data_IF_757715702607
#
_entry.id   IF_757715702607
#
_cell.length_a   1.000
_cell.length_b   1.000
_cell.length_c   1.000
_cell.angle_alpha   90.00
_cell.angle_beta   90.00
_cell.angle_gamma   90.00
#
_symmetry.space_group_name_H-M   'P 1'
#
loop_
_entity.id
_entity.type
_entity.pdbx_description
1 polymer ?
#
# COMPACT_ATOMS: atom_id res chain seq x y z
N UNK A 1 -9.72 43.59 -19.78
CA UNK A 1 -8.90 42.28 -18.81
C UNK A 1 -7.53 42.79 -18.53
N UNK A 2 -7.07 42.61 -17.49
CA UNK A 2 -5.00 42.59 -17.78
C UNK A 2 -4.55 41.11 -18.10
N UNK A 3 -3.93 41.41 -18.85
CA UNK A 3 -2.87 40.11 -19.45
C UNK A 3 -2.40 39.21 -18.53
N UNK A 4 -2.26 39.62 -17.19
CA UNK A 4 -1.46 38.86 -16.39
C UNK A 4 -2.06 38.26 -15.50
N UNK A 5 -3.96 38.43 -15.58
CA UNK A 5 -5.04 37.86 -14.68
C UNK A 5 -5.18 36.70 -15.68
N UNK A 6 -5.51 36.84 -17.29
CA UNK A 6 -5.61 35.84 -17.98
C UNK A 6 -4.67 34.47 -18.23
N UNK A 7 -3.66 35.14 -17.71
CA UNK A 7 -1.87 34.24 -18.05
C UNK A 7 -2.36 33.58 -16.69
N UNK A 8 -2.81 33.64 -15.23
CA UNK A 8 -2.97 33.04 -14.25
C UNK A 8 -4.03 32.31 -14.08
N UNK A 9 -5.29 32.49 -15.48
CA UNK A 9 -6.55 31.67 -15.56
C UNK A 9 -6.06 30.68 -16.66
N UNK A 10 -5.25 30.82 -17.71
CA UNK A 10 -5.25 30.02 -18.57
C UNK A 10 -4.07 28.51 -17.50
N UNK A 11 -2.73 29.45 -16.56
CA UNK A 11 -2.16 28.56 -16.00
C UNK A 11 -3.13 26.97 -15.39
N UNK A 12 -4.21 28.26 -14.45
CA UNK A 12 -4.88 27.06 -13.69
C UNK A 12 -5.78 26.46 -14.73
N UNK A 13 -6.15 26.74 -16.30
CA UNK A 13 -6.88 25.71 -16.71
C UNK A 13 -6.01 24.53 -17.07
N UNK A 14 -4.76 24.75 -17.30
CA UNK A 14 -4.04 23.56 -17.67
C UNK A 14 -3.82 22.40 -15.90
N UNK A 15 -4.01 23.28 -15.28
CA UNK A 15 -3.77 22.75 -13.79
C UNK A 15 -5.26 21.97 -13.20
N UNK A 16 -6.14 21.76 -14.01
CA UNK A 16 -7.50 21.77 -13.77
C UNK A 16 -7.87 22.29 -12.61
N UNK A 17 -7.31 23.74 -12.16
CA UNK A 17 -8.20 24.18 -11.07
C UNK A 17 -9.13 25.24 -11.59
N UNK A 18 -9.62 25.20 -12.62
CA UNK A 18 -10.28 26.00 -13.18
C UNK A 18 -12.07 25.63 -12.87
N UNK A 19 -13.17 27.02 -12.27
CA UNK A 19 -14.18 26.40 -12.43
C UNK A 19 -14.65 26.67 -13.60
N UNK A 20 -16.37 26.72 -14.02
CA UNK A 20 -16.92 26.60 -15.30
C UNK A 20 -17.04 27.81 -15.68
N UNK A 21 -17.26 28.77 -14.38
CA UNK A 21 -17.58 30.28 -14.87
C UNK A 21 -16.28 31.18 -15.04
N UNK A 22 -15.19 30.70 -14.66
CA UNK A 22 -13.76 30.95 -15.46
C UNK A 22 -13.53 30.75 -16.60
N UNK A 23 -13.73 29.71 -17.20
CA UNK A 23 -13.57 28.66 -18.26
C UNK A 23 -14.56 29.18 -19.07
N UNK A 24 -15.77 29.59 -18.78
CA UNK A 24 -15.84 30.40 -20.01
C UNK A 24 -15.80 31.99 -19.75
N UNK A 25 -15.16 32.71 -19.07
CA UNK A 25 -14.74 33.75 -19.16
C UNK A 25 -13.41 33.79 -19.95
N UNK A 26 -12.64 32.82 -19.95
CA UNK A 26 -11.33 32.69 -20.39
C UNK A 26 -12.02 31.94 -22.13
N UNK A 27 -12.71 31.50 -22.58
CA UNK A 27 -13.36 31.20 -23.90
C UNK A 27 -14.02 32.25 -24.55
N UNK A 28 -14.45 33.42 -23.39
CA UNK A 28 -15.07 34.45 -24.30
C UNK A 28 -13.66 35.38 -24.83
N UNK A 29 -12.80 35.76 -23.68
CA UNK A 29 -11.52 36.34 -24.11
C UNK A 29 -10.69 36.01 -25.51
N UNK A 30 -10.84 34.43 -25.36
CA UNK A 30 -10.11 34.26 -26.41
C UNK A 30 -10.37 34.17 -28.04
N UNK A 31 -11.85 33.69 -27.37
CA UNK A 31 -13.14 34.42 -28.74
C UNK A 31 -12.81 35.82 -29.65
N UNK A 32 -12.68 36.85 -28.50
CA UNK A 32 -12.38 38.44 -29.00
C UNK A 32 -11.22 38.15 -30.04
N UNK A 33 -11.73 39.59 -30.78
CA UNK A 33 -10.27 39.96 -31.96
C UNK A 33 -9.25 40.68 -30.82
N UNK A 34 -8.98 40.94 -29.97
CA UNK A 34 -8.18 41.42 -29.01
C UNK A 34 -7.47 40.98 -28.30
N UNK A 35 -6.27 39.84 -28.51
CA UNK A 35 -6.29 39.29 -27.80
C UNK A 35 -4.23 39.50 -27.36
N UNK A 36 -3.95 39.17 -26.41
CA UNK A 36 -2.56 39.93 -26.52
C UNK A 36 -1.59 39.20 -27.29
N UNK A 37 -0.89 39.57 -28.05
CA UNK A 37 0.02 38.74 -28.98
C UNK A 37 0.96 37.54 -28.39
N UNK A 38 1.03 38.04 -27.28
CA UNK A 38 2.24 36.67 -26.21
C UNK A 38 1.07 35.43 -26.18
N UNK A 39 -0.06 35.85 -26.36
CA UNK A 39 -1.45 34.52 -25.95
C UNK A 39 -1.77 34.12 -26.75
N UNK A 40 -1.63 34.38 -28.18
CA UNK A 40 -2.10 34.10 -29.48
C UNK A 40 -1.88 32.68 -29.38
N UNK A 41 -0.93 31.71 -29.12
CA UNK A 41 -0.20 30.00 -29.07
C UNK A 41 -1.79 29.73 -28.14
N UNK A 42 -1.29 30.56 -27.02
CA UNK A 42 -2.42 29.69 -25.87
C UNK A 42 -4.02 30.01 -26.45
N UNK A 43 -4.48 30.93 -27.23
CA UNK A 43 -5.49 31.32 -28.11
C UNK A 43 -6.32 29.53 -28.61
N UNK A 44 -4.82 29.71 -30.13
CA UNK A 44 -5.19 28.27 -30.81
C UNK A 44 -5.08 26.98 -30.31
N UNK A 45 -4.37 26.67 -29.04
CA UNK A 45 -4.48 25.41 -28.30
C UNK A 45 -5.88 25.56 -27.30
N UNK A 46 -6.52 26.89 -26.93
CA UNK A 46 -7.43 26.26 -26.34
C UNK A 46 -8.47 26.55 -26.38
N UNK A 47 -8.51 27.39 -27.78
CA UNK A 47 -9.81 26.87 -28.71
C UNK A 47 -10.05 25.42 -29.34
N UNK A 48 -8.80 24.98 -29.80
CA UNK A 48 -8.72 23.86 -30.62
C UNK A 48 -9.07 22.41 -29.21
N UNK A 49 -8.85 22.50 -27.99
CA UNK A 49 -9.52 22.27 -26.96
C UNK A 49 -10.91 21.80 -26.73
N UNK A 50 -11.48 23.14 -26.96
CA UNK A 50 -12.60 23.57 -26.58
C UNK A 50 -13.81 22.91 -27.94
N UNK A 51 -12.97 23.57 -28.97
CA UNK A 51 -13.47 22.76 -30.44
C UNK A 51 -14.11 21.72 -30.73
N UNK A 52 -12.95 20.60 -30.22
CA UNK A 52 -13.24 19.10 -30.15
C UNK A 52 -14.44 18.46 -30.19
N UNK A 53 -15.03 17.89 -31.38
CA UNK A 53 -15.99 17.45 -31.85
C UNK A 53 -16.44 16.44 -30.64
N UNK A 54 -17.51 16.44 -30.41
CA UNK A 54 -17.99 15.50 -29.75
C UNK A 54 -18.03 13.81 -30.75
N UNK A 55 -16.90 13.11 -29.82
CA UNK A 55 -16.26 11.86 -30.30
C UNK A 55 -17.99 10.98 -30.11
N UNK A 56 -17.93 10.53 -31.16
CA UNK A 56 -19.02 9.26 -31.12
C UNK A 56 -18.83 8.36 -30.16
N UNK A 57 -19.44 8.27 -29.07
CA UNK A 57 -19.11 7.38 -27.55
C UNK A 57 -19.80 5.95 -28.26
N UNK A 58 -18.75 4.82 -28.76
CA UNK A 58 -19.55 3.41 -28.61
C UNK A 58 -20.42 2.83 -27.81
N UNK A 59 -21.56 2.43 -28.43
CA UNK A 59 -22.50 2.11 -27.55
C UNK A 59 -22.51 0.87 -26.50
N UNK A 60 -21.76 0.53 -26.85
CA UNK A 60 -21.64 -0.37 -25.51
C UNK A 60 -20.49 -0.22 -24.78
N UNK A 61 -19.73 0.90 -24.87
CA UNK A 61 -18.58 1.07 -24.60
C UNK A 61 -18.79 1.92 -22.41
N UNK A 62 -20.03 2.06 -22.12
CA UNK A 62 -20.29 2.54 -20.78
C UNK A 62 -20.82 1.26 -20.50
N UNK A 63 -21.73 0.28 -21.11
CA UNK A 63 -21.76 -1.20 -20.35
C UNK A 63 -20.51 -1.71 -20.22
N UNK A 64 -19.65 -1.83 -20.93
CA UNK A 64 -18.31 -2.23 -20.55
C UNK A 64 -17.41 -1.84 -19.30
N UNK A 65 -17.20 -0.38 -19.26
CA UNK A 65 -16.91 0.23 -17.77
C UNK A 65 -17.20 0.19 -16.68
N UNK A 66 -18.74 -0.13 -16.58
CA UNK A 66 -19.51 -1.10 -15.63
C UNK A 66 -18.93 -2.03 -15.35
N UNK A 67 -18.99 -2.83 -16.29
CA UNK A 67 -18.76 -4.75 -15.44
C UNK A 67 -17.22 -4.46 -15.15
N UNK A 68 -16.12 -3.67 -16.01
CA UNK A 68 -14.71 -3.44 -15.55
C UNK A 68 -15.24 -3.13 -13.86
N UNK A 69 -15.44 -1.93 -12.93
CA UNK A 69 -15.43 -1.02 -12.01
C UNK A 69 -16.26 -2.80 -11.54
N UNK A 70 -17.28 -3.19 -11.70
CA UNK A 70 -17.85 -4.45 -10.54
C UNK A 70 -16.46 -5.44 -10.70
N UNK A 71 -15.99 -6.20 -11.83
CA UNK A 71 -14.65 -6.98 -11.63
C UNK A 71 -13.53 -6.66 -10.96
N UNK A 72 -13.26 -5.40 -10.51
CA UNK A 72 -12.11 -4.79 -10.10
C UNK A 72 -12.81 -4.60 -8.56
N UNK A 73 -13.80 -4.33 -8.52
CA UNK A 73 -14.33 -4.18 -6.75
C UNK A 73 -14.91 -5.33 -5.99
N UNK A 74 -14.75 -6.69 -7.00
CA UNK A 74 -14.99 -7.89 -6.52
C UNK A 74 -13.77 -8.19 -6.81
N UNK A 75 -12.26 -8.34 -7.59
CA UNK A 75 -11.26 -8.24 -7.23
C UNK A 75 -10.35 -8.08 -5.80
N UNK A 76 -10.98 -6.80 -5.51
CA UNK A 76 -10.09 -6.63 -4.43
C UNK A 76 -10.92 -6.86 -2.77
N UNK A 77 -12.43 -7.58 -3.46
CA UNK A 77 -12.86 -7.93 -2.17
C UNK A 77 -12.41 -9.32 -1.93
N UNK A 78 -11.76 -10.27 -3.10
CA UNK A 78 -11.31 -11.71 -2.96
C UNK A 78 -10.02 -11.49 -2.24
N UNK A 79 -8.99 -10.48 -2.70
CA UNK A 79 -7.84 -10.45 -1.76
C UNK A 79 -7.84 -10.54 -0.34
N UNK A 80 -8.91 -10.05 0.05
CA UNK A 80 -9.28 -9.80 1.87
C UNK A 80 -9.94 -11.10 2.02
N UNK A 81 -10.32 -12.13 1.36
CA UNK A 81 -10.59 -13.11 2.06
C UNK A 81 -9.96 -14.37 1.87
N UNK A 82 -8.72 -14.32 2.53
CA UNK A 82 -7.97 -15.40 2.66
C UNK A 82 -8.56 -16.43 2.97
N UNK A 83 -9.50 -17.27 2.66
CA UNK A 83 -9.74 -18.88 3.29
C UNK A 83 -8.49 -19.12 4.30
N UNK A 84 -9.49 -19.58 5.80
CA UNK A 84 -8.60 -20.25 6.43
C UNK A 84 -8.27 -21.56 6.32
N UNK A 85 -7.47 -21.71 5.37
CA UNK A 85 -6.70 -23.33 4.79
C UNK A 85 -6.29 -23.96 6.16
N UNK A 86 -7.19 -24.81 6.41
CA UNK A 86 -6.95 -26.00 8.12
C UNK A 86 -5.51 -26.50 7.59
N UNK A 87 -4.61 -25.45 8.25
CA UNK A 87 -3.11 -26.32 8.42
C UNK A 87 -3.46 -26.62 9.65
N UNK A 88 -3.76 -25.88 10.95
CA UNK A 88 -4.10 -26.62 11.86
C UNK A 88 -4.04 -28.18 11.95
N UNK A 89 -4.52 -28.39 11.02
CA UNK A 89 -4.58 -30.46 11.43
C UNK A 89 -3.14 -30.97 10.92
N UNK A 90 -2.57 -30.26 10.07
CA UNK A 90 -1.45 -30.77 9.66
C UNK A 90 -0.13 -30.48 10.59
N UNK A 91 0.09 -29.12 10.91
CA UNK A 91 0.65 -28.99 11.84
C UNK A 91 0.55 -29.65 13.39
N UNK A 92 -0.38 -30.35 13.72
CA UNK A 92 -0.65 -30.63 15.30
C UNK A 92 -0.38 -32.42 15.02
N UNK A 93 -0.82 -32.70 14.06
CA UNK A 93 0.07 -34.66 13.30
C UNK A 93 1.48 -33.95 13.16
N UNK A 94 2.26 -33.04 13.22
CA UNK A 94 3.79 -32.81 12.62
C UNK A 94 4.23 -32.70 14.03
N UNK A 95 3.87 -31.72 14.60
CA UNK A 95 4.37 -31.68 16.34
C UNK A 95 4.22 -32.88 17.26
N UNK A 96 3.06 -33.66 16.87
CA UNK A 96 3.18 -35.21 17.71
C UNK A 96 4.42 -36.14 17.48
N UNK A 97 5.18 -35.88 16.41
CA UNK A 97 6.17 -36.72 15.67
C UNK A 97 7.28 -36.08 16.51
N UNK A 98 7.50 -34.64 16.54
CA UNK A 98 8.89 -34.22 17.15
C UNK A 98 8.92 -34.16 18.66
N UNK A 99 7.19 -34.47 19.19
CA UNK A 99 7.52 -34.54 20.81
C UNK A 99 7.72 -36.11 21.04
N UNK A 100 7.28 -37.15 20.63
CA UNK A 100 7.59 -38.32 20.59
C UNK A 100 9.19 -38.91 20.53
N UNK A 101 9.85 -37.90 19.32
CA UNK A 101 11.52 -38.32 19.08
C UNK A 101 11.59 -37.45 20.26
N UNK A 102 11.54 -36.34 21.09
CA UNK A 102 12.12 -35.09 22.02
C UNK A 102 11.98 -36.74 23.59
N UNK A 103 10.73 -37.32 23.30
CA UNK A 103 10.77 -37.60 24.80
C UNK A 103 11.66 -38.95 24.67
N UNK A 104 11.80 -39.48 23.83
CA UNK A 104 12.71 -41.16 23.58
C UNK A 104 13.73 -40.30 23.84
N UNK A 105 14.13 -39.37 23.19
CA UNK A 105 15.49 -38.79 23.99
C UNK A 105 15.93 -37.83 25.20
N UNK A 106 15.02 -37.80 25.67
CA UNK A 106 14.74 -37.46 27.13
C UNK A 106 14.66 -39.39 27.88
N UNK A 107 13.66 -40.43 27.30
CA UNK A 107 13.88 -41.41 28.48
C UNK A 107 15.09 -41.98 27.91
N UNK A 108 15.96 -42.16 27.16
CA UNK A 108 16.94 -42.58 27.12
C UNK A 108 18.28 -41.57 27.61
N UNK A 109 18.36 -40.53 27.53
CA UNK A 109 19.34 -39.47 28.43
C UNK A 109 18.79 -40.08 29.81
N UNK A 110 17.70 -39.92 30.57
CA UNK A 110 17.92 -40.11 31.65
C UNK A 110 18.04 -41.50 32.40
N UNK A 111 17.94 -42.88 31.06
CA UNK A 111 18.29 -43.98 31.45
C UNK A 111 19.75 -44.20 31.30
N UNK A 112 20.71 -43.28 30.53
CA UNK A 112 22.00 -43.22 30.28
C UNK A 112 22.69 -42.59 31.73
N UNK A 113 21.98 -41.90 32.02
CA UNK A 113 22.35 -40.70 33.18
C UNK A 113 22.63 -40.92 34.40
N UNK A 114 21.62 -42.71 34.24
CA UNK A 114 21.42 -42.82 35.84
C UNK A 114 23.24 -43.80 35.94
N UNK A 115 24.48 -43.22 35.26
CA UNK A 115 25.37 -44.23 35.76
C UNK A 115 26.71 -42.37 35.66
N UNK A 116 26.38 -41.51 36.06
CA UNK A 116 27.54 -40.23 36.46
C UNK A 116 26.65 -39.07 36.72
N UNK A 117 26.91 -38.57 38.00
CA UNK A 117 26.72 -37.33 38.42
C UNK A 117 27.22 -36.11 37.77
N UNK A 118 26.32 -35.49 37.74
CA UNK A 118 25.94 -33.97 37.87
C UNK A 118 27.44 -32.89 36.46
N UNK A 119 26.42 -32.30 35.78
CA UNK A 119 26.67 -30.90 35.73
C UNK A 119 25.81 -30.68 34.87
N UNK A 120 24.76 -29.34 34.95
CA UNK A 120 23.94 -28.47 34.26
C UNK A 120 24.79 -27.44 33.64
N UNK A 121 24.80 -28.10 31.86
CA UNK A 121 25.46 -26.68 31.18
C UNK A 121 24.31 -25.90 30.11
N UNK A 122 24.46 -24.45 30.13
CA UNK A 122 23.36 -23.64 29.58
C UNK A 122 23.44 -24.08 27.91
N UNK A 123 22.53 -23.85 27.36
CA UNK A 123 21.76 -24.03 26.25
C UNK A 123 22.59 -22.82 24.59
N UNK A 124 23.91 -23.20 25.00
CA UNK A 124 25.41 -22.63 24.29
C UNK A 124 25.77 -23.75 23.44
N UNK A 125 25.37 -25.31 23.88
CA UNK A 125 26.54 -26.55 23.41
C UNK A 125 26.13 -27.55 22.23
N UNK A 126 24.71 -27.83 22.30
CA UNK A 126 24.30 -28.32 20.93
C UNK A 126 24.87 -28.36 19.53
N UNK A 127 25.69 -27.38 19.23
CA UNK A 127 25.92 -26.94 18.31
C UNK A 127 27.37 -27.34 17.81
N UNK A 128 28.32 -27.86 18.98
CA UNK A 128 29.70 -28.57 19.33
C UNK A 128 29.96 -30.14 18.48
N UNK A 129 29.11 -31.04 18.20
CA UNK A 129 29.38 -32.30 17.48
C UNK A 129 29.48 -32.30 16.14
N UNK A 130 28.57 -31.74 15.37
CA UNK A 130 28.91 -31.87 13.60
C UNK A 130 28.70 -30.28 13.23
N UNK A 131 29.64 -29.54 13.43
CA UNK A 131 29.96 -28.02 12.18
C UNK A 131 31.02 -29.03 11.55
N UNK A 132 30.94 -28.84 10.33
CA UNK A 132 31.86 -29.01 9.49
C UNK A 132 32.08 -27.37 9.28
N UNK A 133 33.44 -27.25 8.69
CA UNK A 133 33.13 -25.15 8.86
C UNK A 133 32.39 -24.88 7.99
N UNK A 134 31.95 -25.39 7.05
CA UNK A 134 30.77 -24.89 5.83
C UNK A 134 29.24 -24.52 6.57
N UNK A 135 29.27 -25.30 7.24
CA UNK A 135 27.67 -24.79 8.54
C UNK A 135 28.10 -23.71 8.99
N UNK A 136 29.13 -23.45 9.92
CA UNK A 136 29.64 -22.40 10.47
C UNK A 136 29.02 -20.79 10.00
N UNK A 137 29.26 -20.54 8.55
CA UNK A 137 29.06 -19.92 7.50
C UNK A 137 27.71 -19.45 7.03
N UNK A 138 27.09 -20.72 7.01
CA UNK A 138 25.44 -21.24 6.66
C UNK A 138 24.91 -20.15 8.16
N UNK A 139 25.27 -20.75 9.30
CA UNK A 139 24.47 -20.04 10.55
C UNK A 139 25.14 -19.00 10.58
N UNK A 140 25.71 -18.36 10.23
CA UNK A 140 26.19 -16.59 10.42
C UNK A 140 25.77 -15.93 9.39
N UNK A 141 25.28 -16.49 7.73
CA UNK A 141 24.53 -16.23 6.76
C UNK A 141 23.16 -16.05 7.22
N UNK A 142 22.88 -17.00 7.86
CA UNK A 142 21.59 -16.80 8.70
C UNK A 142 20.77 -16.30 9.52
N UNK A 143 22.00 -15.51 10.55
CA UNK A 143 21.86 -14.88 11.47
C UNK A 143 21.96 -13.24 10.98
N UNK A 144 22.71 -13.22 9.83
CA UNK A 144 22.69 -11.87 9.36
C UNK A 144 21.68 -11.13 8.31
N UNK A 145 20.84 -12.55 8.02
CA UNK A 145 19.75 -12.41 7.24
C UNK A 145 18.71 -11.91 8.34
N UNK A 146 18.72 -12.76 8.85
CA UNK A 146 17.75 -12.46 9.92
C UNK A 146 17.23 -11.01 11.13
N UNK A 147 18.87 -10.65 10.90
CA UNK A 147 19.15 -9.17 11.67
C UNK A 147 18.51 -8.25 10.63
N UNK A 148 19.04 -8.32 9.24
CA UNK A 148 18.74 -7.46 8.27
C UNK A 148 17.20 -7.68 8.03
N UNK A 149 16.43 -9.15 8.08
CA UNK A 149 15.30 -9.00 7.74
C UNK A 149 14.55 -8.11 9.04
N UNK A 150 15.35 -8.03 10.49
CA UNK A 150 14.22 -7.10 11.60
C UNK A 150 15.30 -6.08 11.26
N UNK A 151 15.59 -5.36 10.79
CA UNK A 151 15.85 -3.64 10.56
C UNK A 151 15.40 -2.90 9.45
N UNK A 152 14.87 -4.37 8.09
CA UNK A 152 13.69 -3.88 7.39
C UNK A 152 12.52 -3.59 7.78
N UNK A 153 11.64 -5.08 8.45
CA UNK A 153 10.52 -4.97 9.25
C UNK A 153 10.62 -3.70 10.02
N UNK A 154 11.39 -3.37 11.15
CA UNK A 154 11.39 -2.17 12.12
C UNK A 154 11.02 -0.64 11.16
N UNK A 155 11.90 -0.51 10.02
CA UNK A 155 11.55 0.07 9.21
C UNK A 155 10.19 0.56 8.36
N UNK A 156 9.94 -0.37 7.82
CA UNK A 156 8.19 -0.74 7.76
C UNK A 156 7.10 -0.31 8.32
N UNK A 157 7.88 -0.69 9.89
CA UNK A 157 6.87 -0.97 10.76
C UNK A 157 6.69 0.68 11.11
N UNK A 158 8.12 1.47 11.11
CA UNK A 158 7.55 2.64 11.19
C UNK A 158 7.11 4.03 10.62
N UNK A 159 7.13 3.25 9.02
CA UNK A 159 6.24 4.13 8.17
C UNK A 159 4.89 3.63 7.95
N UNK A 160 4.61 2.51 8.84
CA UNK A 160 2.97 2.17 8.66
C UNK A 160 2.45 3.08 10.67
N UNK A 161 3.30 3.53 10.96
CA UNK A 161 2.61 4.11 12.34
C UNK A 161 2.48 5.17 11.71
N UNK A 162 3.29 6.10 10.94
CA UNK A 162 3.30 7.82 10.28
C UNK A 162 1.68 7.69 9.17
N UNK A 163 1.86 6.41 8.78
CA UNK A 163 0.16 6.37 7.86
C UNK A 163 -0.87 6.23 8.98
N UNK A 164 -0.88 5.45 9.59
CA UNK A 164 -1.94 5.11 10.83
C UNK A 164 -2.43 6.78 11.47
N UNK A 165 -1.25 7.55 11.97
CA UNK A 165 -1.17 8.66 12.26
C UNK A 165 -2.28 9.71 11.35
N UNK A 166 -1.51 9.57 9.79
CA UNK A 166 -2.33 10.38 9.02
C UNK A 166 -3.65 10.11 8.86
N UNK A 167 -3.51 8.61 8.99
CA UNK A 167 -5.22 8.35 8.34
C UNK A 167 -6.22 8.68 9.76
N UNK A 168 -5.70 8.87 10.90
CA UNK A 168 -6.40 9.13 12.23
C UNK A 168 -6.94 10.71 11.87
N UNK A 169 -6.08 11.69 11.56
CA UNK A 169 -6.00 12.85 11.37
C UNK A 169 -7.10 12.97 10.22
N UNK A 170 -6.77 12.43 9.03
CA UNK A 170 -7.86 12.19 8.05
C UNK A 170 -9.18 12.02 9.01
N UNK A 171 -9.72 11.00 9.13
CA UNK A 171 -10.63 10.53 9.74
C UNK A 171 -11.38 11.52 11.06
N UNK A 172 -10.39 12.23 12.14
CA UNK A 172 -10.66 13.44 12.49
C UNK A 172 -11.58 14.87 11.84
N UNK A 173 -10.47 14.89 10.63
CA UNK A 173 -11.21 16.09 10.08
C UNK A 173 -12.53 15.88 9.52
N UNK A 174 -12.81 14.64 9.00
CA UNK A 174 -13.42 14.14 8.16
C UNK A 174 -14.89 13.98 9.01
N UNK A 175 -14.60 13.70 10.46
CA UNK A 175 -16.23 14.03 11.59
C UNK A 175 -16.41 14.68 11.48
N UNK A 176 -15.41 16.09 11.81
CA UNK A 176 -15.78 17.51 12.17
C UNK A 176 -15.83 18.13 10.91
N UNK A 177 -15.78 18.14 9.69
CA UNK A 177 -16.58 18.56 8.60
C UNK A 177 -18.05 18.10 8.25
N UNK A 178 -18.68 16.81 8.76
CA UNK A 178 -19.76 15.87 8.60
C UNK A 178 -20.61 16.17 9.75
N UNK A 179 -20.01 16.31 11.07
CA UNK A 179 -20.63 17.11 12.01
C UNK A 179 -21.27 18.48 12.30
N UNK A 180 -20.07 19.25 11.48
CA UNK A 180 -20.25 20.85 11.30
C UNK A 180 -21.41 20.90 10.46
N UNK A 181 -21.19 19.98 8.98
CA UNK A 181 -22.90 20.35 8.01
C UNK A 181 -23.88 20.46 9.19
N UNK A 182 -24.17 19.11 9.79
CA UNK A 182 -25.25 18.86 10.12
C UNK A 182 -25.93 19.85 10.79
N UNK A 183 -25.06 20.64 11.75
CA UNK A 183 -25.23 21.87 12.59
C UNK A 183 -25.90 22.66 11.95
N UNK A 184 -25.59 23.00 10.25
CA UNK A 184 -25.94 24.26 9.86
C UNK A 184 -27.17 24.00 9.21
N UNK A 185 -27.59 22.95 8.77
CA UNK A 185 -28.88 22.46 8.33
C UNK A 185 -30.47 21.84 9.09
N UNK A 186 -29.97 22.20 10.52
CA UNK A 186 -30.99 22.18 10.93
C UNK A 186 -31.24 24.01 11.91
#
# INVERSE_FOLDING_TARGET
MKTSEIKKLVEAFYNGETTIEEEKLLLSYFQGEDVAEELLKEKDLFLNLYQSESIDVPLHLEAKLDTLIDELAAKEKVKVTLKPASKKKYILRWAGGIAAGIAILITAGIYFNKQEKTTMTPIAQTIDKTIDKADEQKIKEAQEALVLLSSKFNKGMDQLALVSTNLDKTNEILNKTFNRKKDKES
#
